data_IF_042336344118
#
_entry.id   IF_042336344118
#
_cell.length_a   1.000
_cell.length_b   1.000
_cell.length_c   1.000
_cell.angle_alpha   90.00
_cell.angle_beta   90.00
_cell.angle_gamma   90.00
#
_symmetry.space_group_name_H-M   'P 1'
#
loop_
_entity.id
_entity.type
_entity.pdbx_description
1 polymer ?
#
# COMPACT_ATOMS: atom_id res chain seq x y z
N UNK A 1 0.05 20.37 22.02
CA UNK A 1 -0.02 19.37 21.19
C UNK A 1 -0.27 19.91 19.34
N UNK A 2 1.18 19.97 18.88
CA UNK A 2 1.29 20.85 17.80
C UNK A 2 0.82 19.72 16.60
N UNK A 3 -0.38 19.74 16.22
CA UNK A 3 -0.74 18.57 14.42
C UNK A 3 -0.36 19.99 13.58
N UNK A 4 -0.41 19.39 12.14
CA UNK A 4 -0.48 20.64 11.39
C UNK A 4 -0.69 19.18 10.09
N UNK A 5 -2.01 19.29 9.53
CA UNK A 5 -2.45 18.35 8.95
C UNK A 5 -2.94 18.91 6.96
N UNK A 6 -2.60 18.19 6.24
CA UNK A 6 -2.72 18.42 4.80
C UNK A 6 -3.82 17.32 4.51
N UNK A 7 -5.15 17.85 3.87
CA UNK A 7 -6.13 17.31 2.65
C UNK A 7 -6.04 17.79 1.78
N UNK A 8 -6.20 16.73 0.64
CA UNK A 8 -6.67 17.21 -0.63
C UNK A 8 -6.40 15.69 -1.83
N UNK A 9 -6.77 15.88 -2.92
CA UNK A 9 -7.03 14.76 -3.60
C UNK A 9 -5.75 14.42 -4.28
N UNK A 10 -6.22 13.29 -4.77
CA UNK A 10 -4.66 12.48 -5.79
C UNK A 10 -3.71 13.35 -6.59
N UNK A 11 -2.71 13.45 -6.04
CA UNK A 11 -1.68 14.29 -6.88
C UNK A 11 -1.59 15.73 -6.41
N UNK A 12 -2.47 16.20 -5.32
CA UNK A 12 -2.38 17.47 -5.12
C UNK A 12 -1.13 17.84 -4.12
N UNK A 13 -0.37 16.81 -4.05
CA UNK A 13 1.07 17.62 -3.42
C UNK A 13 0.97 17.31 -1.96
N UNK A 14 0.06 16.62 -1.47
CA UNK A 14 0.27 16.17 0.08
C UNK A 14 1.55 15.88 0.70
N UNK A 15 2.68 14.89 0.28
CA UNK A 15 3.76 14.51 0.42
C UNK A 15 4.49 16.00 0.54
N UNK A 16 4.53 16.55 -0.70
CA UNK A 16 5.45 17.66 -0.67
C UNK A 16 5.46 18.72 0.03
N UNK A 17 3.86 18.96 0.58
CA UNK A 17 3.58 19.91 1.26
C UNK A 17 3.95 19.48 2.81
N UNK A 18 3.75 18.14 3.02
CA UNK A 18 4.29 18.14 4.96
C UNK A 18 5.94 17.22 4.73
N UNK A 19 6.86 17.88 3.27
CA UNK A 19 8.09 17.70 3.35
C UNK A 19 8.38 19.36 3.56
N UNK A 20 8.09 20.46 2.82
CA UNK A 20 8.00 21.31 3.27
C UNK A 20 7.81 22.05 4.69
N UNK A 21 6.82 21.57 5.02
CA UNK A 21 6.36 22.04 7.12
C UNK A 21 7.37 21.32 7.46
N UNK A 22 7.97 20.39 7.34
CA UNK A 22 9.58 19.50 7.91
C UNK A 22 10.32 20.71 7.72
N UNK A 23 10.78 20.96 6.92
CA UNK A 23 12.15 21.59 6.12
C UNK A 23 11.96 23.20 7.04
N UNK A 24 11.02 24.03 7.06
CA UNK A 24 10.43 25.20 7.76
C UNK A 24 10.62 24.77 8.92
N UNK A 25 9.97 23.66 9.70
CA UNK A 25 10.08 23.43 11.32
C UNK A 25 11.91 23.32 11.66
N UNK A 26 12.42 22.74 10.89
CA UNK A 26 14.09 22.09 11.01
C UNK A 26 14.63 23.11 10.92
N UNK A 27 14.45 24.26 10.10
CA UNK A 27 15.11 25.47 10.14
C UNK A 27 14.67 26.60 11.45
N UNK A 28 13.44 26.59 12.00
CA UNK A 28 13.04 27.47 12.70
C UNK A 28 13.48 26.77 14.41
N UNK A 29 13.28 24.83 14.26
CA UNK A 29 14.54 24.71 15.83
C UNK A 29 15.08 23.28 15.07
N UNK A 30 16.18 23.17 15.11
CA UNK A 30 17.09 22.20 14.45
C UNK A 30 16.91 21.19 15.63
N UNK A 31 17.14 19.88 14.62
CA UNK A 31 17.53 18.75 15.83
C UNK A 31 18.38 18.66 16.57
N UNK A 32 18.59 18.10 17.59
CA UNK A 32 18.99 18.19 18.77
C UNK A 32 19.95 16.95 18.49
N UNK A 33 21.78 16.90 19.00
CA UNK A 33 22.32 15.51 18.78
C UNK A 33 21.72 14.10 19.10
N UNK A 34 21.95 13.57 18.88
CA UNK A 34 20.73 12.13 18.48
C UNK A 34 19.96 11.98 18.39
N UNK A 35 18.97 13.09 18.13
CA UNK A 35 17.76 12.99 17.49
C UNK A 35 17.20 13.26 16.03
N UNK A 36 16.25 12.25 15.80
CA UNK A 36 15.56 11.73 14.60
C UNK A 36 14.06 12.67 14.14
N UNK A 37 13.78 12.53 13.02
CA UNK A 37 12.44 12.58 12.42
C UNK A 37 11.87 11.05 12.46
N UNK A 38 10.62 10.87 13.04
CA UNK A 38 10.03 9.78 13.01
C UNK A 38 8.90 9.77 11.55
N UNK A 39 9.34 9.08 11.02
CA UNK A 39 8.19 9.04 9.97
C UNK A 39 6.96 7.54 9.64
N UNK A 40 6.31 7.88 9.68
CA UNK A 40 5.00 6.69 9.85
C UNK A 40 4.87 6.32 8.52
N UNK A 41 4.44 5.53 8.15
CA UNK A 41 3.65 5.04 7.07
C UNK A 41 2.59 3.80 7.45
N UNK A 42 1.46 3.69 6.88
CA UNK A 42 0.26 2.20 6.32
C UNK A 42 1.42 1.22 5.84
N UNK A 43 1.74 1.62 4.35
CA UNK A 43 2.35 0.52 3.46
C UNK A 43 3.96 0.68 3.60
N UNK A 44 4.41 -0.56 2.84
CA UNK A 44 6.13 -0.89 2.52
C UNK A 44 6.84 0.16 1.22
N UNK A 45 5.49 0.17 1.13
CA UNK A 45 5.49 1.17 -0.44
C UNK A 45 6.23 2.23 -0.33
N UNK A 46 5.16 2.81 0.43
CA UNK A 46 5.08 4.61 0.95
C UNK A 46 6.14 4.64 1.80
N UNK A 47 6.85 3.84 2.29
CA UNK A 47 8.32 4.21 3.24
C UNK A 47 9.21 4.27 2.87
N UNK A 48 9.51 3.49 2.03
CA UNK A 48 10.52 3.19 0.81
C UNK A 48 10.72 4.76 0.30
N UNK A 49 9.34 4.96 -0.42
CA UNK A 49 9.45 6.34 -0.93
C UNK A 49 9.84 7.58 -0.18
N UNK A 50 9.39 7.47 0.97
CA UNK A 50 9.04 8.56 1.71
C UNK A 50 11.02 8.52 2.69
N UNK A 51 11.33 7.32 2.90
CA UNK A 51 12.80 7.44 3.23
C UNK A 51 13.78 7.98 2.14
N UNK A 52 13.79 8.03 0.57
CA UNK A 52 14.10 8.43 -0.42
C UNK A 52 14.46 9.85 -0.48
N UNK A 53 12.76 10.30 0.04
CA UNK A 53 12.48 12.02 -0.19
C UNK A 53 13.29 12.60 0.85
N UNK A 54 12.74 11.56 2.17
CA UNK A 54 13.67 12.68 3.74
C UNK A 54 15.21 12.52 3.22
N UNK A 55 15.91 11.21 2.86
CA UNK A 55 17.27 10.82 2.47
C UNK A 55 17.63 12.05 1.28
N UNK A 56 17.11 13.06 0.61
CA UNK A 56 17.84 13.75 -0.23
C UNK A 56 17.01 15.30 0.55
N UNK A 57 17.36 15.52 1.96
CA UNK A 57 17.13 16.74 2.55
C UNK A 57 18.64 16.92 3.41
N UNK A 58 19.29 18.18 3.09
CA UNK A 58 20.34 18.09 3.46
C UNK A 58 20.35 18.77 5.24
N UNK A 59 19.25 19.12 5.35
CA UNK A 59 19.17 19.41 6.81
C UNK A 59 18.55 18.09 7.72
N UNK A 60 18.13 16.93 7.25
CA UNK A 60 18.40 15.74 8.13
C UNK A 60 19.65 14.83 8.03
N UNK A 61 20.35 15.13 7.41
CA UNK A 61 22.02 14.56 7.44
C UNK A 61 21.44 12.72 7.88
N UNK A 62 20.67 12.32 7.19
CA UNK A 62 20.64 10.82 7.26
C UNK A 62 19.63 10.91 8.86
N UNK A 63 19.58 11.62 9.81
CA UNK A 63 18.16 11.57 10.84
C UNK A 63 17.21 11.37 10.76
N UNK A 64 16.33 10.32 9.79
CA UNK A 64 15.55 10.29 9.71
C UNK A 64 15.19 8.70 10.18
N UNK A 65 14.31 8.07 10.56
CA UNK A 65 14.11 6.84 11.04
C UNK A 65 12.50 6.92 10.56
N UNK A 66 12.17 5.95 9.14
CA UNK A 66 10.79 5.39 8.58
C UNK A 66 10.53 4.37 9.01
N UNK A 67 9.40 4.41 9.50
CA UNK A 67 8.73 2.93 9.69
C UNK A 67 7.25 2.99 9.54
N UNK A 68 7.19 1.44 8.79
CA UNK A 68 5.72 1.42 9.41
C UNK A 68 4.77 1.38 10.42
N UNK A 69 3.85 1.94 10.61
CA UNK A 69 2.95 2.01 12.16
C UNK A 69 3.21 1.10 13.10
N UNK A 70 3.22 -0.42 12.16
CA UNK A 70 2.81 -1.83 13.05
C UNK A 70 4.31 -2.23 13.23
N UNK A 71 5.84 -1.65 12.48
CA UNK A 71 6.89 -2.07 12.91
C UNK A 71 7.40 -1.12 13.87
N UNK A 72 6.83 0.63 14.12
CA UNK A 72 7.57 1.20 14.92
C UNK A 72 6.42 0.59 16.23
N UNK A 73 5.47 0.21 16.26
CA UNK A 73 4.76 -0.25 17.68
C UNK A 73 5.50 -1.42 18.11
N UNK A 74 6.19 -2.38 17.27
CA UNK A 74 6.63 -3.40 17.79
C UNK A 74 8.07 -3.01 18.16
N UNK A 75 8.47 -1.98 18.28
CA UNK A 75 10.05 -1.13 18.61
C UNK A 75 9.42 -0.74 19.72
N UNK A 76 8.56 -0.63 20.08
CA UNK A 76 8.29 0.00 21.54
C UNK A 76 7.77 -0.89 22.24
N UNK A 77 6.59 -1.84 22.05
CA UNK A 77 6.63 -3.25 22.87
C UNK A 77 7.66 -4.25 23.09
N UNK A 78 8.85 -4.06 22.40
CA UNK A 78 10.19 -4.68 22.79
C UNK A 78 10.87 -3.97 23.25
N UNK A 79 11.11 -2.66 23.13
CA UNK A 79 12.07 -1.85 24.20
C UNK A 79 11.53 -1.76 25.51
N UNK A 80 10.19 -2.04 25.31
CA UNK A 80 9.46 -1.67 26.86
C UNK A 80 8.91 -2.78 27.62
N UNK A 81 9.35 -3.82 26.84
CA UNK A 81 8.63 -5.53 27.12
C UNK A 81 8.23 -5.55 28.57
N UNK A 82 9.33 -5.53 29.68
CA UNK A 82 8.71 -5.49 31.15
C UNK A 82 7.34 -4.67 31.47
N UNK A 83 7.53 -3.46 31.16
CA UNK A 83 6.44 -3.13 31.60
C UNK A 83 5.09 -3.28 30.27
N UNK A 84 5.10 -3.94 29.47
CA UNK A 84 4.06 -3.92 28.42
C UNK A 84 3.66 -5.86 29.29
N UNK A 85 4.43 -6.07 29.75
CA UNK A 85 4.22 -7.34 30.44
C UNK A 85 3.20 -6.93 31.55
N UNK A 86 3.67 -5.80 32.53
CA UNK A 86 2.70 -5.21 33.93
C UNK A 86 1.57 -4.81 33.30
N UNK A 87 1.30 -4.28 32.15
CA UNK A 87 0.23 -3.75 32.16
C UNK A 87 -0.98 -4.97 30.56
N UNK A 88 -0.38 -6.16 30.88
CA UNK A 88 -1.35 -7.56 30.39
C UNK A 88 -0.66 -8.25 29.00
N UNK A 89 0.40 -7.04 28.54
CA UNK A 89 0.61 -8.15 27.19
C UNK A 89 1.91 -9.08 27.25
N UNK A 90 2.11 -9.61 28.23
CA UNK A 90 3.56 -10.62 28.68
C UNK A 90 3.91 -11.59 27.13
N UNK A 91 3.07 -11.84 26.41
CA UNK A 91 3.21 -12.65 25.12
C UNK A 91 2.60 -12.54 24.14
N UNK A 92 2.97 -10.67 23.58
CA UNK A 92 2.58 -10.52 22.24
C UNK A 92 3.19 -11.05 21.47
N UNK A 93 2.68 -11.50 20.37
CA UNK A 93 3.19 -12.74 18.73
C UNK A 93 3.55 -10.78 17.84
N UNK A 94 4.68 -10.88 17.11
CA UNK A 94 4.95 -9.13 16.14
C UNK A 94 3.85 -9.54 15.29
N UNK A 95 3.20 -10.50 15.23
CA UNK A 95 2.12 -10.47 14.01
C UNK A 95 0.90 -10.31 14.32
N UNK A 96 0.72 -10.04 15.29
CA UNK A 96 -1.32 -9.77 15.97
C UNK A 96 -0.79 -8.27 16.01
N UNK A 97 -0.60 -8.01 14.92
CA UNK A 97 -0.51 -6.33 14.73
C UNK A 97 -1.34 -5.20 15.40
N UNK A 98 -2.86 -5.71 15.38
CA UNK A 98 -3.63 -4.94 16.32
C UNK A 98 -3.44 -4.89 17.44
N UNK A 99 -3.02 -6.01 18.29
CA UNK A 99 -2.70 -6.10 19.34
C UNK A 99 -1.52 -5.72 19.89
N UNK A 100 -0.10 -5.59 19.21
CA UNK A 100 1.16 -4.59 18.90
C UNK A 100 0.36 -3.05 19.08
N UNK A 101 -0.36 -2.96 18.38
CA UNK A 101 -0.71 -1.63 18.04
C UNK A 101 -1.10 -0.99 19.28
N UNK A 102 -2.30 -1.69 20.17
CA UNK A 102 -2.78 -1.30 21.59
C UNK A 102 -1.83 -1.62 22.76
N UNK A 103 -0.87 -2.49 22.59
CA UNK A 103 0.00 -2.47 24.02
C UNK A 103 0.74 -1.05 23.57
N UNK A 104 1.37 -0.78 22.32
CA UNK A 104 1.85 0.66 21.80
C UNK A 104 1.49 1.53 22.58
N UNK A 105 0.18 1.73 22.19
CA UNK A 105 -1.01 2.91 22.33
C UNK A 105 -1.25 2.66 23.90
N UNK A 106 -1.10 1.62 24.88
CA UNK A 106 -1.10 1.80 26.37
C UNK A 106 0.32 2.22 26.55
N UNK A 107 1.67 1.78 26.51
CA UNK A 107 2.42 2.32 26.67
C UNK A 107 2.91 3.63 26.88
N UNK A 108 2.28 4.10 25.41
CA UNK A 108 2.60 5.75 25.61
C UNK A 108 1.63 6.41 26.20
N UNK A 109 0.80 5.78 27.37
CA UNK A 109 0.01 6.63 28.21
C UNK A 109 0.95 6.86 29.46
N UNK A 110 2.08 6.72 29.10
CA UNK A 110 3.69 6.22 30.23
C UNK A 110 3.68 7.49 30.45
N UNK A 111 4.06 8.64 31.17
CA UNK A 111 5.09 9.67 31.13
C UNK A 111 6.70 9.17 30.66
N UNK A 112 7.42 8.51 31.36
CA UNK A 112 8.58 7.95 30.73
C UNK A 112 8.95 7.69 29.69
N UNK A 113 7.71 6.56 29.03
CA UNK A 113 7.88 5.88 27.56
C UNK A 113 7.64 7.48 26.60
N UNK A 114 6.63 8.19 26.75
CA UNK A 114 6.37 9.64 25.97
C UNK A 114 8.07 10.69 26.31
N UNK A 115 8.17 10.43 27.38
CA UNK A 115 9.40 10.83 27.73
C UNK A 115 10.35 10.60 26.78
N UNK A 116 10.86 9.46 26.49
CA UNK A 116 11.59 8.86 25.78
C UNK A 116 11.73 8.78 24.26
N UNK A 117 10.25 8.96 23.94
CA UNK A 117 10.11 9.06 22.52
C UNK A 117 10.24 10.48 22.34
N UNK A 118 9.50 11.55 23.17
CA UNK A 118 10.18 12.53 22.56
C UNK A 118 11.04 13.33 22.42
N UNK A 119 12.20 12.83 23.58
CA UNK A 119 13.69 13.12 23.31
C UNK A 119 14.67 12.23 22.34
N UNK A 120 13.73 11.30 21.53
CA UNK A 120 14.69 10.63 20.69
C UNK A 120 13.67 11.30 18.80
N UNK A 121 12.69 11.49 19.38
CA UNK A 121 11.67 12.00 17.88
C UNK A 121 11.36 12.94 18.25
N UNK A 122 11.60 14.22 18.12
CA UNK A 122 10.79 15.27 18.27
C UNK A 122 9.28 15.35 17.05
N UNK A 123 9.60 15.07 16.13
CA UNK A 123 9.11 15.53 15.43
C UNK A 123 8.47 13.96 14.77
N UNK A 124 7.26 14.07 14.37
CA UNK A 124 6.01 13.05 13.69
C UNK A 124 5.43 13.27 12.38
N UNK A 125 6.14 12.62 11.18
CA UNK A 125 5.59 12.63 9.82
C UNK A 125 4.66 11.31 9.84
N UNK A 126 3.33 11.71 9.61
CA UNK A 126 2.19 10.75 9.07
C UNK A 126 1.84 10.94 7.75
N UNK A 127 2.26 9.95 6.82
CA UNK A 127 1.84 9.92 5.35
C UNK A 127 0.30 9.04 4.97
N UNK A 128 0.04 9.12 4.67
CA UNK A 128 -1.74 8.27 3.85
C UNK A 128 -1.88 7.90 5.32
N UNK A 129 -2.92 8.91 6.20
CA UNK A 129 -3.27 9.10 7.01
C UNK A 129 -4.39 8.22 7.37
N UNK A 130 -5.51 8.46 6.21
CA UNK A 130 -6.70 7.72 5.82
C UNK A 130 -7.20 6.04 6.02
N UNK A 131 -5.38 5.48 5.99
CA UNK A 131 -5.37 4.59 5.88
C UNK A 131 -5.42 3.13 7.78
N UNK A 132 -5.14 4.76 8.84
CA UNK A 132 -5.10 4.08 9.97
C UNK A 132 -6.41 3.81 10.51
N UNK A 133 -6.19 2.44 10.54
CA UNK A 133 -7.30 1.45 11.69
C UNK A 133 -7.38 2.42 13.14
N UNK A 134 -8.25 2.10 13.82
CA UNK A 134 -8.90 2.55 15.37
C UNK A 134 -6.99 1.94 16.14
N UNK A 135 -6.61 1.09 16.23
CA UNK A 135 -5.66 1.00 16.97
C UNK A 135 -4.22 1.39 16.42
N UNK A 136 -4.09 1.56 15.12
CA UNK A 136 -3.21 2.62 14.88
C UNK A 136 -2.97 3.87 14.98
N UNK A 137 -4.42 4.22 14.70
CA UNK A 137 -4.63 6.15 14.94
C UNK A 137 -4.77 6.37 16.41
N UNK A 138 -5.16 5.12 17.46
CA UNK A 138 -4.54 5.29 19.03
C UNK A 138 -3.17 5.65 19.16
N UNK A 139 -2.24 4.90 18.38
CA UNK A 139 -0.85 5.43 18.74
C UNK A 139 -0.19 6.43 18.22
N UNK A 140 -0.39 6.82 16.99
CA UNK A 140 -0.27 8.17 16.28
C UNK A 140 -1.08 9.32 17.81
N UNK A 141 -2.38 9.51 17.97
CA UNK A 141 -2.86 9.83 18.80
C UNK A 141 -1.69 9.96 20.00
N UNK A 142 -1.56 8.83 20.69
CA UNK A 142 -0.29 9.01 21.53
C UNK A 142 0.87 9.58 21.44
N UNK A 143 1.32 9.42 19.92
CA UNK A 143 2.37 9.81 19.98
C UNK A 143 2.41 11.26 20.02
N UNK A 144 1.11 12.03 19.77
CA UNK A 144 0.44 13.27 19.23
C UNK A 144 0.58 14.14 19.98
N UNK A 145 0.94 13.74 21.75
CA UNK A 145 0.98 14.04 22.47
C UNK A 145 1.81 14.76 23.05
N UNK A 146 3.38 14.47 22.64
CA UNK A 146 4.50 14.79 22.95
C UNK A 146 5.51 15.20 21.61
N UNK A 147 4.88 15.24 20.51
CA UNK A 147 5.62 14.93 19.01
C UNK A 147 4.94 16.97 18.64
N UNK A 148 5.86 17.07 17.77
CA UNK A 148 5.50 18.26 16.58
C UNK A 148 5.00 17.36 15.67
N UNK A 149 3.28 17.14 15.01
CA UNK A 149 2.88 15.71 14.36
C UNK A 149 2.67 16.85 12.60
N UNK A 150 3.25 16.17 11.76
CA UNK A 150 2.43 16.84 10.06
C UNK A 150 2.18 15.82 9.33
N UNK A 151 0.61 15.48 9.15
CA UNK A 151 -0.09 14.81 8.65
C UNK A 151 -0.46 14.86 7.46
N UNK A 152 -0.83 14.21 6.76
CA UNK A 152 -1.36 13.97 5.11
C UNK A 152 -2.74 12.91 5.11
N UNK A 153 -3.78 13.10 4.66
CA UNK A 153 -4.54 12.34 4.24
C UNK A 153 -5.36 12.67 3.01
N UNK A 154 -6.09 11.86 2.41
CA UNK A 154 -6.85 11.46 1.49
C UNK A 154 -8.11 10.72 1.48
N UNK A 155 -9.15 11.35 2.31
CA UNK A 155 -10.41 10.43 2.74
C UNK A 155 -10.54 9.50 1.69
N UNK A 156 -10.88 10.13 0.55
CA UNK A 156 -11.12 9.49 -1.20
C UNK A 156 -10.18 8.54 -1.44
N UNK A 157 -9.10 8.38 -0.92
CA UNK A 157 -8.51 7.51 -1.26
C UNK A 157 -8.55 5.85 -0.50
N UNK A 158 -9.18 5.99 0.86
CA UNK A 158 -9.27 4.83 1.49
C UNK A 158 -10.24 3.90 0.83
N UNK A 159 -9.76 2.53 0.64
CA UNK A 159 -10.92 1.42 -0.16
C UNK A 159 -11.30 0.66 1.27
N UNK A 160 -10.72 0.79 2.30
CA UNK A 160 -11.59 0.03 3.27
C UNK A 160 -12.54 0.46 3.84
N UNK A 161 -13.70 -0.27 3.44
CA UNK A 161 -15.05 0.28 4.05
C UNK A 161 -15.43 0.75 5.49
N UNK A 162 -14.84 0.06 6.20
CA UNK A 162 -14.50 -0.52 7.21
C UNK A 162 -14.12 0.67 8.36
N UNK A 163 -13.45 1.61 7.35
CA UNK A 163 -12.80 2.88 7.66
C UNK A 163 -13.64 3.76 7.75
N UNK A 164 -14.94 4.13 7.63
CA UNK A 164 -15.92 5.13 6.91
C UNK A 164 -17.00 5.18 7.89
N UNK A 165 -17.62 6.57 8.26
CA UNK A 165 -16.64 7.43 8.59
C UNK A 165 -14.89 7.10 9.08
N UNK A 166 -14.06 8.25 7.83
CA UNK A 166 -12.62 7.73 8.14
C UNK A 166 -12.76 8.89 9.53
N UNK A 167 -11.98 7.52 10.56
CA UNK A 167 -11.40 7.91 11.74
C UNK A 167 -10.43 8.64 11.81
N UNK A 168 -9.42 8.55 11.35
CA UNK A 168 -8.25 9.68 11.06
C UNK A 168 -8.48 10.75 10.65
N UNK A 169 -9.24 10.82 9.66
CA UNK A 169 -9.54 12.62 8.42
C UNK A 169 -10.49 13.19 9.93
N UNK A 170 -11.48 12.36 10.66
CA UNK A 170 -12.22 12.80 11.73
C UNK A 170 -11.74 13.42 12.97
N UNK A 171 -10.28 12.88 13.19
CA UNK A 171 -9.92 13.42 14.46
C UNK A 171 -9.08 14.79 13.64
N UNK A 172 -7.92 13.95 12.71
CA UNK A 172 -7.25 15.23 12.20
C UNK A 172 -8.17 16.64 11.88
N UNK A 173 -9.61 17.04 11.56
CA UNK A 173 -10.41 17.82 11.24
C UNK A 173 -10.39 18.36 12.86
N UNK A 174 -10.41 17.57 13.80
CA UNK A 174 -10.65 17.91 15.33
C UNK A 174 -9.88 18.93 16.40
N UNK A 175 -8.71 18.16 15.82
CA UNK A 175 -7.55 18.61 16.13
C UNK A 175 -6.24 19.69 15.94
N UNK A 176 -6.97 19.89 14.64
CA UNK A 176 -6.29 21.36 13.91
C UNK A 176 -7.14 21.30 12.57
N UNK A 177 -7.45 22.88 12.08
CA UNK A 177 -8.38 22.97 11.02
C UNK A 177 -7.38 22.58 9.76
N UNK A 178 -7.50 21.58 9.00
CA UNK A 178 -6.71 21.28 7.82
C UNK A 178 -6.48 22.10 6.61
N UNK A 179 -5.04 21.95 6.17
CA UNK A 179 -4.47 22.66 4.66
C UNK A 179 -5.24 22.00 4.26
N UNK A 180 -6.36 23.27 3.45
CA UNK A 180 -6.52 22.11 1.88
C UNK A 180 -6.10 22.49 0.93
N UNK A 181 -5.37 20.84 0.00
CA UNK A 181 -4.50 21.18 -0.98
C UNK A 181 -5.39 20.86 -2.24
N UNK A 182 -5.99 21.80 -2.85
CA UNK A 182 -6.40 21.87 -4.36
C UNK A 182 -5.72 21.63 -5.88
N UNK A 183 -4.44 21.88 -5.97
CA UNK A 183 -3.62 22.42 -7.03
C UNK A 183 -3.42 20.57 -7.55
N UNK A 184 -3.19 20.22 -8.47
CA UNK A 184 -2.61 19.26 -8.95
C UNK A 184 -1.01 19.24 -9.52
N UNK A 185 -0.24 18.07 -8.99
CA UNK A 185 0.87 18.50 -9.18
C UNK A 185 1.73 17.43 -10.15
N UNK A 186 0.89 15.85 -10.16
CA UNK A 186 0.77 14.94 -10.46
C UNK A 186 1.15 15.18 -11.98
N UNK A 187 -0.46 15.26 -12.54
CA UNK A 187 -0.25 15.67 -13.84
C UNK A 187 -0.75 17.29 -14.47
N UNK A 188 -0.96 17.35 -15.36
CA UNK A 188 -1.17 18.57 -16.31
C UNK A 188 -2.55 18.27 -17.08
N UNK A 189 -3.03 17.25 -17.76
CA UNK A 189 -3.76 16.67 -18.33
C UNK A 189 -4.96 17.00 -17.88
N UNK A 190 -5.95 17.62 -18.37
CA UNK A 190 -7.31 18.16 -17.72
C UNK A 190 -8.33 17.35 -18.04
N UNK A 191 -8.03 16.43 -18.99
CA UNK A 191 -9.03 15.31 -19.33
C UNK A 191 -8.86 14.64 -18.17
N UNK A 192 -7.72 13.98 -17.29
CA UNK A 192 -7.52 13.16 -16.40
C UNK A 192 -8.09 13.86 -14.83
N UNK A 193 -7.35 14.98 -15.13
CA UNK A 193 -8.30 16.07 -13.88
C UNK A 193 -9.88 16.08 -13.74
N UNK A 194 -10.52 16.24 -14.61
CA UNK A 194 -11.84 16.41 -14.72
C UNK A 194 -12.39 14.93 -14.59
N UNK A 195 -12.29 13.78 -14.89
CA UNK A 195 -12.36 12.53 -14.79
C UNK A 195 -12.14 12.29 -13.67
N UNK A 196 -11.19 12.84 -12.77
CA UNK A 196 -10.78 12.36 -11.43
C UNK A 196 -11.83 13.20 -10.24
N UNK A 197 -12.07 14.45 -10.53
CA UNK A 197 -12.84 15.61 -9.84
C UNK A 197 -14.18 14.65 -10.28
N UNK A 198 -14.59 14.40 -11.55
CA UNK A 198 -15.92 13.89 -11.49
C UNK A 198 -16.70 13.03 -10.94
N UNK A 199 -15.42 11.85 -11.33
CA UNK A 199 -16.00 10.49 -10.04
C UNK A 199 -15.64 10.75 -8.44
N UNK A 200 -14.87 11.44 -8.05
CA UNK A 200 -15.06 11.86 -6.83
C UNK A 200 -16.69 12.63 -6.16
N UNK A 201 -16.60 13.88 -7.36
CA UNK A 201 -18.01 14.42 -7.07
C UNK A 201 -19.30 13.37 -7.01
N UNK A 202 -19.32 12.39 -7.09
CA UNK A 202 -20.37 11.45 -7.49
C UNK A 202 -21.17 11.66 -9.08
N UNK A 203 -20.19 12.45 -10.04
CA UNK A 203 -21.12 12.59 -11.24
C UNK A 203 -19.85 11.87 -12.26
N UNK A 204 -20.72 11.52 -13.43
CA UNK A 204 -20.08 10.75 -14.67
C UNK A 204 -18.58 11.58 -14.98
N UNK A 205 -18.03 10.54 -15.42
CA UNK A 205 -16.30 10.84 -16.10
C UNK A 205 -16.75 10.99 -17.51
N UNK A 206 -16.44 12.64 -18.27
CA UNK A 206 -16.45 12.88 -19.70
C UNK A 206 -15.45 12.15 -20.07
N UNK A 207 -15.51 11.44 -21.57
CA UNK A 207 -14.60 10.85 -21.89
C UNK A 207 -14.44 11.86 -23.43
N UNK A 208 -12.74 11.43 -23.76
CA UNK A 208 -11.87 12.29 -24.30
C UNK A 208 -10.30 11.80 -25.42
N UNK A 209 -10.09 12.59 -25.48
CA UNK A 209 -8.53 11.75 -25.69
C UNK A 209 -7.51 11.03 -25.35
N UNK A 210 -7.44 11.79 -24.07
CA UNK A 210 -6.56 11.26 -22.68
C UNK A 210 -7.35 10.44 -21.66
N UNK A 211 -8.68 10.87 -21.35
CA UNK A 211 -9.58 9.85 -20.61
C UNK A 211 -10.47 9.23 -21.37
N UNK A 212 -10.70 7.79 -21.37
CA UNK A 212 -11.58 7.32 -22.32
C UNK A 212 -12.15 6.12 -21.95
N UNK A 213 -13.34 6.03 -21.51
CA UNK A 213 -14.51 4.97 -21.28
C UNK A 213 -14.76 4.32 -22.64
N UNK A 214 -14.58 2.92 -22.75
CA UNK A 214 -14.86 2.01 -23.93
C UNK A 214 -15.40 0.63 -23.27
N UNK A 215 -16.45 0.17 -23.96
CA UNK A 215 -17.74 -0.79 -23.29
C UNK A 215 -16.64 -1.78 -24.42
N UNK A 216 -16.36 -3.36 -23.68
CA UNK A 216 -15.63 -4.50 -23.83
C UNK A 216 -16.28 -5.53 -23.46
N UNK A 217 -17.12 -6.53 -23.90
CA UNK A 217 -17.91 -6.91 -23.25
C UNK A 217 -17.26 -8.80 -23.25
N UNK A 218 -16.58 -8.63 -24.08
CA UNK A 218 -15.61 -9.90 -24.49
C UNK A 218 -13.95 -9.91 -24.22
N UNK A 219 -13.75 -10.51 -23.50
CA UNK A 219 -12.21 -10.97 -22.79
C UNK A 219 -11.26 -10.32 -24.45
N UNK A 220 -11.53 -10.79 -25.65
CA UNK A 220 -10.56 -11.03 -26.53
C UNK A 220 -10.77 -9.08 -26.90
N UNK A 221 -11.89 -8.98 -27.09
CA UNK A 221 -11.92 -7.24 -27.41
C UNK A 221 -11.45 -6.68 -26.41
N UNK A 222 -11.74 -6.68 -24.98
CA UNK A 222 -10.49 -6.23 -24.20
C UNK A 222 -9.31 -6.68 -24.19
N UNK A 223 -8.48 -7.83 -24.95
CA UNK A 223 -7.32 -7.98 -25.11
C UNK A 223 -7.09 -7.17 -26.42
N UNK A 224 -7.81 -7.07 -27.43
CA UNK A 224 -7.26 -6.13 -28.82
C UNK A 224 -7.40 -4.74 -28.41
N UNK A 225 -7.93 -4.03 -27.01
CA UNK A 225 -7.77 -2.95 -27.07
C UNK A 225 -6.39 -2.67 -26.16
N UNK A 226 -6.03 -3.57 -25.14
CA UNK A 226 -5.11 -3.33 -24.83
C UNK A 226 -3.40 -3.53 -25.27
N UNK A 227 -3.72 -4.65 -26.05
CA UNK A 227 -2.59 -4.95 -27.59
C UNK A 227 -2.57 -3.60 -28.27
N UNK A 228 -3.30 -3.35 -28.32
CA UNK A 228 -3.38 -1.85 -29.44
C UNK A 228 -2.88 -0.81 -29.14
N UNK A 229 -3.21 -0.27 -27.63
CA UNK A 229 -2.91 0.45 -26.86
C UNK A 229 -1.39 0.60 -26.27
N UNK A 230 -0.86 -1.11 -25.90
CA UNK A 230 0.23 -1.47 -25.86
C UNK A 230 1.77 -0.91 -26.35
N UNK A 231 1.16 -1.49 -27.94
CA UNK A 231 1.96 -0.89 -29.14
C UNK A 231 1.48 0.65 -29.40
N UNK A 232 1.21 1.20 -29.55
CA UNK A 232 1.27 2.54 -29.66
C UNK A 232 1.61 3.21 -28.32
N UNK A 233 1.65 3.17 -26.79
CA UNK A 233 2.67 3.18 -26.14
C UNK A 233 4.07 3.25 -26.41
N UNK A 234 4.52 2.26 -26.89
CA UNK A 234 5.79 1.85 -27.19
C UNK A 234 6.49 1.30 -25.86
N UNK A 235 7.79 0.54 -26.11
CA UNK A 235 8.86 0.18 -25.32
C UNK A 235 8.21 -0.35 -23.90
N UNK A 236 7.06 -0.30 -23.29
CA UNK A 236 6.60 -0.61 -22.01
C UNK A 236 6.54 -0.34 -20.54
N UNK A 237 7.84 1.22 -20.74
CA UNK A 237 7.87 1.79 -19.51
C UNK A 237 6.79 2.82 -19.33
N UNK A 238 6.45 3.01 -18.21
CA UNK A 238 5.08 3.53 -17.43
C UNK A 238 3.85 3.16 -17.91
N UNK A 239 4.18 1.92 -18.22
CA UNK A 239 2.37 1.64 -18.54
C UNK A 239 1.94 0.29 -16.97
N UNK A 240 0.51 0.39 -16.84
CA UNK A 240 -0.20 -0.02 -15.48
C UNK A 240 -1.45 -0.64 -16.13
N UNK A 241 -1.92 -2.10 -16.42
CA UNK A 241 -3.04 -2.69 -16.46
C UNK A 241 -3.83 -2.74 -14.78
N UNK A 242 -4.61 -1.98 -14.45
CA UNK A 242 -4.91 -2.27 -13.20
C UNK A 242 -6.58 -2.84 -13.03
N UNK A 243 -7.04 -3.71 -12.17
CA UNK A 243 -7.83 -4.11 -12.57
C UNK A 243 -8.74 -3.76 -10.69
N UNK A 244 -9.60 -3.91 -10.14
CA UNK A 244 -10.62 -3.87 -9.08
C UNK A 244 -10.16 -5.34 -8.45
N UNK A 245 -10.21 -6.43 -9.11
CA UNK A 245 -9.78 -8.09 -9.21
C UNK A 245 -9.66 -8.58 -9.70
N UNK A 246 -8.38 -9.61 -9.56
CA UNK A 246 -7.94 -10.28 -10.26
C UNK A 246 -9.18 -11.35 -10.98
N UNK A 247 -10.58 -11.56 -11.34
CA UNK A 247 -11.51 -12.06 -11.77
C UNK A 247 -11.50 -12.39 -13.23
N UNK A 248 -12.20 -13.87 -13.57
CA UNK A 248 -12.45 -14.60 -14.52
C UNK A 248 -12.03 -13.64 -16.08
N UNK A 249 -12.83 -12.39 -16.03
CA UNK A 249 -12.49 -11.17 -17.34
C UNK A 249 -11.32 -10.97 -17.74
N UNK A 250 -10.58 -10.92 -16.67
CA UNK A 250 -9.14 -10.03 -16.14
C UNK A 250 -7.96 -11.01 -17.00
N UNK A 251 -8.43 -12.17 -16.30
CA UNK A 251 -7.06 -13.23 -17.03
C UNK A 251 -7.96 -13.87 -17.95
N UNK A 252 -8.45 -13.96 -18.40
CA UNK A 252 -8.83 -14.47 -19.85
C UNK A 252 -9.09 -13.13 -21.10
N UNK A 253 -8.89 -11.91 -20.66
CA UNK A 253 -7.85 -10.85 -21.47
C UNK A 253 -6.77 -11.15 -21.68
N UNK A 254 -5.99 -11.17 -20.12
CA UNK A 254 -4.50 -11.43 -20.09
C UNK A 254 -4.05 -12.73 -20.95
N UNK A 255 -4.89 -13.69 -21.05
CA UNK A 255 -4.26 -15.00 -21.79
C UNK A 255 -4.25 -14.90 -23.52
N UNK A 256 -5.62 -14.22 -23.60
CA UNK A 256 -5.73 -13.83 -25.08
C UNK A 256 -4.71 -12.65 -25.41
N UNK A 257 -4.10 -11.68 -24.66
CA UNK A 257 -2.99 -10.70 -25.35
C UNK A 257 -1.38 -11.82 -25.36
N UNK A 258 -1.18 -12.77 -24.71
CA UNK A 258 -0.39 -13.31 -24.87
C UNK A 258 0.16 -14.16 -25.88
N UNK A 259 -1.53 -14.56 -26.08
CA UNK A 259 -1.36 -15.40 -27.18
C UNK A 259 -1.82 -15.21 -28.31
N UNK A 260 -1.98 -14.41 -28.98
CA UNK A 260 -3.15 -13.83 -30.26
C UNK A 260 -2.34 -12.09 -30.30
N UNK A 261 -2.26 -11.67 -31.46
CA UNK A 261 -2.13 -10.61 -32.11
C UNK A 261 -3.56 -10.05 -32.62
N UNK A 262 -3.38 -8.23 -32.63
CA UNK A 262 -4.41 -7.83 -33.58
C UNK A 262 -4.79 -7.82 -34.63
N UNK A 263 -5.73 -7.41 -35.23
CA UNK A 263 -5.90 -7.17 -36.63
C UNK A 263 -4.49 -6.57 -37.49
N UNK A 264 -4.48 -5.58 -36.61
CA UNK A 264 -3.24 -4.76 -37.47
C UNK A 264 -1.89 -4.83 -36.46
N UNK A 265 -1.60 -6.21 -36.40
CA UNK A 265 -0.66 -7.30 -36.31
C UNK A 265 0.43 -6.51 -34.83
N UNK A 266 -0.56 -6.03 -33.71
CA UNK A 266 -0.32 -5.64 -32.42
C UNK A 266 -0.02 -6.73 -31.49
N UNK A 267 1.14 -7.38 -30.61
CA UNK A 267 0.72 -8.53 -29.82
C UNK A 267 1.98 -9.49 -30.30
N UNK A 268 2.27 -10.92 -29.98
CA UNK A 268 1.69 -11.15 -28.42
C UNK A 268 2.32 -10.29 -27.29
N UNK A 269 1.91 -9.85 -26.34
CA UNK A 269 2.73 -9.60 -25.78
C UNK A 269 2.45 -9.83 -23.88
N UNK A 270 3.38 -10.51 -23.03
CA UNK A 270 3.55 -11.12 -21.79
C UNK A 270 3.41 -10.02 -20.87
N UNK A 271 2.21 -9.97 -19.89
CA UNK A 271 2.02 -8.87 -18.84
C UNK A 271 2.63 -9.60 -17.58
N UNK A 272 3.17 -9.24 -17.01
CA UNK A 272 3.81 -9.57 -15.55
C UNK A 272 2.76 -9.19 -14.77
N UNK A 273 1.78 -10.37 -14.18
CA UNK A 273 0.83 -9.65 -12.96
C UNK A 273 1.45 -9.56 -11.61
N UNK A 274 1.64 -8.88 -11.07
CA UNK A 274 1.77 -8.75 -9.54
C UNK A 274 0.62 -8.83 -8.66
N UNK A 275 0.91 -10.02 -8.27
CA UNK A 275 -0.38 -11.15 -7.40
C UNK A 275 -0.52 -10.62 -6.15
N UNK A 276 -1.56 -10.51 -5.85
CA UNK A 276 -1.58 -10.14 -4.33
C UNK A 276 -1.00 -11.10 -3.16
N UNK A 277 0.08 -10.30 -2.44
CA UNK A 277 1.09 -11.21 -2.20
C UNK A 277 -0.14 -12.71 -0.91
N UNK A 278 -1.04 -12.21 -0.69
CA UNK A 278 -1.94 -13.30 0.14
C UNK A 278 -2.21 -14.29 -1.16
N UNK A 279 -2.51 -14.16 -2.38
CA UNK A 279 -2.69 -15.35 -3.27
C UNK A 279 -1.53 -16.38 -3.79
N UNK A 280 -0.67 -15.30 -4.00
CA UNK A 280 0.80 -16.10 -3.81
C UNK A 280 1.02 -16.87 -2.53
N UNK A 281 0.16 -16.47 -1.31
CA UNK A 281 0.88 -17.46 -0.46
C UNK A 281 -0.13 -18.12 -0.39
N UNK A 282 -1.13 -18.37 -0.65
CA UNK A 282 -2.19 -19.21 -0.52
C UNK A 282 -1.90 -19.80 -1.47
N UNK A 283 -1.27 -19.73 -2.63
CA UNK A 283 -1.11 -20.79 -3.80
C UNK A 283 0.00 -21.79 -2.95
N UNK A 284 0.75 -20.92 -2.52
CA UNK A 284 2.42 -22.06 -1.92
C UNK A 284 1.92 -22.75 -0.86
N UNK A 285 0.92 -22.20 0.00
CA UNK A 285 0.17 -23.18 0.88
C UNK A 285 -0.28 -24.08 0.74
N UNK A 286 -1.06 -24.06 -0.63
CA UNK A 286 -1.58 -25.12 -1.14
C UNK A 286 -0.89 -25.69 -1.62
N UNK A 287 0.34 -26.21 -1.83
CA UNK A 287 1.42 -27.33 -2.25
C UNK A 287 2.12 -27.78 -1.20
N UNK A 288 1.85 -27.13 0.23
CA UNK A 288 2.73 -27.80 1.28
C UNK A 288 1.49 -28.60 2.15
N UNK A 289 2.09 -29.97 2.35
CA UNK A 289 1.57 -30.94 2.93
C UNK A 289 1.86 -30.80 4.55
N UNK A 290 1.71 -29.44 4.74
CA UNK A 290 1.89 -29.29 6.20
C UNK A 290 0.44 -30.26 7.08
N UNK A 291 1.31 -30.82 8.09
CA UNK A 291 0.48 -31.35 9.51
C UNK A 291 0.45 -30.13 10.44
N UNK A 292 -0.36 -30.61 11.66
CA UNK A 292 -0.76 -29.99 12.68
C UNK A 292 0.78 -29.71 13.70
N UNK A 293 1.48 -30.44 13.57
CA UNK A 293 2.67 -30.50 13.95
C UNK A 293 3.98 -31.09 13.35
N UNK A 294 4.38 -30.30 12.77
CA UNK A 294 5.54 -30.57 11.89
C UNK A 294 7.12 -30.85 11.89
N UNK A 295 8.17 -31.47 11.72
CA UNK A 295 9.84 -31.43 11.99
C UNK A 295 10.28 -30.78 10.97
N UNK A 296 11.48 -30.32 11.37
CA UNK A 296 12.31 -29.86 10.74
C UNK A 296 12.30 -30.71 9.32
N UNK A 297 12.85 -31.72 9.71
CA UNK A 297 13.25 -32.93 8.31
C UNK A 297 12.05 -32.55 7.46
N UNK A 298 10.73 -32.73 7.84
CA UNK A 298 9.52 -32.94 6.59
C UNK A 298 9.09 -31.57 5.91
N UNK A 299 9.31 -30.46 6.74
CA UNK A 299 9.29 -29.17 6.28
C UNK A 299 10.52 -29.13 5.15
N UNK A 300 11.55 -29.30 5.29
CA UNK A 300 12.51 -28.96 4.55
C UNK A 300 12.63 -29.50 3.46
N UNK A 301 11.97 -31.07 3.45
CA UNK A 301 11.80 -31.68 2.37
C UNK A 301 10.56 -31.28 1.35
N UNK A 302 9.71 -31.01 2.10
CA UNK A 302 8.73 -30.32 1.50
C UNK A 302 8.70 -28.90 0.50
N UNK A 303 9.51 -28.13 1.39
CA UNK A 303 10.20 -27.25 0.86
C UNK A 303 11.12 -27.40 -0.43
N UNK A 304 11.70 -28.36 -0.25
CA UNK A 304 12.75 -28.71 -1.20
C UNK A 304 12.26 -29.14 -2.70
N UNK A 305 10.86 -29.88 -2.53
CA UNK A 305 10.20 -30.72 -3.47
C UNK A 305 9.39 -29.77 -4.35
N UNK A 306 9.15 -28.63 -4.02
CA UNK A 306 7.69 -27.95 -5.20
C UNK A 306 7.94 -26.61 -4.91
N UNK A 307 8.56 -26.00 -4.09
CA UNK A 307 8.84 -24.60 -3.37
C UNK A 307 9.88 -23.73 -4.23
N UNK A 308 9.60 -22.30 -4.36
CA UNK A 308 10.50 -21.03 -4.39
C UNK A 308 11.89 -21.34 -3.24
N UNK A 309 12.80 -22.15 -3.93
CA UNK A 309 13.92 -21.94 -3.52
C UNK A 309 14.32 -20.74 -2.65
N UNK A 310 14.32 -19.57 -2.74
CA UNK A 310 14.71 -18.77 -1.12
C UNK A 310 13.71 -18.69 -0.42
N UNK A 311 12.33 -19.45 -0.89
CA UNK A 311 11.32 -19.23 0.32
C UNK A 311 11.94 -20.64 1.51
N UNK A 312 12.39 -21.68 0.45
CA UNK A 312 12.40 -23.00 1.38
C UNK A 312 13.95 -22.24 2.12
N UNK A 313 15.12 -21.34 1.61
CA UNK A 313 16.32 -21.45 2.13
C UNK A 313 15.71 -20.50 3.70
N UNK A 314 15.16 -19.31 3.53
CA UNK A 314 14.94 -18.41 4.43
C UNK A 314 14.00 -18.79 5.90
N UNK A 315 13.11 -20.01 5.11
CA UNK A 315 12.60 -21.07 5.95
C UNK A 315 13.19 -21.73 6.55
N UNK A 316 13.86 -22.36 6.23
CA UNK A 316 14.98 -23.15 6.61
C UNK A 316 15.56 -22.60 7.97
N UNK A 317 16.34 -21.86 7.48
CA UNK A 317 17.37 -20.78 8.57
C UNK A 317 16.46 -20.65 9.87
N UNK A 318 15.23 -20.22 9.60
CA UNK A 318 14.42 -19.44 10.28
C UNK A 318 14.46 -20.65 11.40
N UNK A 319 14.07 -21.77 10.83
CA UNK A 319 14.04 -23.45 11.97
C UNK A 319 15.44 -23.74 12.45
N UNK A 320 16.22 -23.66 11.49
CA UNK A 320 17.72 -23.83 12.32
C UNK A 320 17.75 -22.75 13.67
N UNK A 321 18.18 -21.52 13.16
CA UNK A 321 18.03 -20.50 14.23
C UNK A 321 16.95 -21.14 15.56
N UNK A 322 15.63 -21.37 15.08
CA UNK A 322 14.87 -21.57 16.53
C UNK A 322 15.39 -23.29 17.31
N UNK A 323 15.90 -24.29 16.44
CA UNK A 323 17.06 -25.48 17.11
C UNK A 323 17.45 -25.07 17.74
N UNK A 324 19.13 -24.09 17.16
CA UNK A 324 19.81 -23.76 17.53
C UNK A 324 19.88 -22.71 19.25
N UNK A 325 18.96 -21.40 19.15
CA UNK A 325 18.28 -20.67 20.03
C UNK A 325 17.20 -21.52 21.32
N UNK A 326 16.25 -22.32 20.80
CA UNK A 326 15.97 -23.05 22.26
C UNK A 326 15.94 -24.18 21.98
N UNK A 327 16.01 -25.14 21.40
CA UNK A 327 16.41 -26.42 20.73
C UNK A 327 14.54 -27.02 20.53
N UNK A 328 14.13 -26.11 19.86
CA UNK A 328 12.73 -26.60 19.09
C UNK A 328 13.28 -27.44 18.08
N UNK A 329 13.02 -28.12 18.12
CA UNK A 329 12.59 -29.45 17.01
C UNK A 329 11.66 -29.66 16.21
N UNK A 330 10.60 -29.24 16.55
CA UNK A 330 8.69 -29.27 16.16
C UNK A 330 8.39 -28.04 16.09
N UNK A 331 7.27 -27.65 15.01
CA UNK A 331 6.78 -26.23 15.02
C UNK A 331 5.36 -26.64 14.47
N UNK A 332 4.19 -26.14 15.06
CA UNK A 332 2.83 -26.10 14.36
C UNK A 332 2.50 -25.41 13.02
N UNK A 333 1.94 -25.86 12.70
CA UNK A 333 1.37 -25.62 11.33
C UNK A 333 1.28 -24.24 11.28
N UNK A 334 0.68 -23.44 12.05
CA UNK A 334 0.54 -21.89 12.08
C UNK A 334 2.00 -21.14 12.12
N UNK A 335 3.01 -21.39 12.80
CA UNK A 335 4.47 -21.04 12.98
C UNK A 335 4.97 -21.21 11.45
N UNK A 336 4.91 -22.35 10.61
CA UNK A 336 5.37 -21.99 9.73
C UNK A 336 4.63 -21.26 8.53
N UNK A 337 3.46 -21.09 8.41
CA UNK A 337 2.71 -20.50 7.52
C UNK A 337 2.85 -18.74 7.85
N UNK A 338 2.89 -18.84 9.12
CA UNK A 338 3.88 -17.32 9.91
C UNK A 338 4.72 -16.81 9.00
N UNK A 339 5.60 -17.63 9.22
CA UNK A 339 7.28 -17.46 8.58
C UNK A 339 7.02 -17.75 7.08
N UNK A 340 6.45 -18.14 6.57
CA UNK A 340 6.29 -18.43 4.81
C UNK A 340 5.72 -16.75 4.48
N UNK A 341 4.52 -16.50 5.01
CA UNK A 341 3.91 -15.71 4.92
C UNK A 341 4.25 -14.41 5.06
N UNK A 342 5.59 -13.96 6.60
CA UNK A 342 6.63 -13.13 6.54
C UNK A 342 7.19 -13.08 5.58
N UNK A 343 8.01 -13.88 4.79
CA UNK A 343 9.03 -14.51 3.99
C UNK A 343 8.57 -13.50 2.80
N UNK A 344 7.34 -14.50 2.22
CA UNK A 344 6.85 -13.32 1.08
C UNK A 344 5.99 -11.89 1.37
N UNK A 345 6.04 -11.14 2.15
CA UNK A 345 5.88 -10.19 2.68
C UNK A 345 7.30 -9.49 2.53
N UNK A 346 8.53 -9.80 3.29
CA UNK A 346 9.43 -9.50 3.04
C UNK A 346 10.30 -9.25 1.64
N UNK A 347 10.17 -10.11 0.75
CA UNK A 347 10.52 -10.41 -0.81
C UNK A 347 9.09 -9.08 -1.38
N UNK A 348 7.85 -9.11 -1.22
CA UNK A 348 7.72 -7.78 -1.96
C UNK A 348 8.08 -6.62 -1.59
N UNK A 349 8.73 -6.22 -0.20
CA UNK A 349 9.77 -5.39 0.19
C UNK A 349 11.27 -5.31 -0.76
N UNK A 350 11.23 -6.20 -1.10
CA UNK A 350 12.68 -5.89 -1.77
C UNK A 350 13.08 -6.13 -3.17
N UNK A 351 11.95 -6.75 -3.86
CA UNK A 351 11.56 -7.23 -5.54
C UNK A 351 11.68 -5.71 -6.12
N UNK A 352 12.67 -5.37 -5.87
CA UNK A 352 12.94 -4.61 -7.68
C UNK A 352 12.56 -5.91 -8.64
N UNK A 353 11.35 -5.48 -9.12
CA UNK A 353 11.13 -6.11 -10.58
C UNK A 353 11.90 -4.91 -11.32
N UNK A 354 13.09 -5.93 -12.05
CA UNK A 354 14.01 -5.01 -13.03
C UNK A 354 12.68 -4.54 -13.99
N UNK A 355 13.21 -3.45 -13.78
CA UNK A 355 11.32 -3.01 -15.20
C UNK A 355 11.65 -3.24 -16.48
N UNK A 356 11.69 -4.16 -17.24
CA UNK A 356 11.20 -4.93 -18.42
C UNK A 356 9.97 -5.49 -18.44
N UNK A 357 8.87 -4.80 -18.90
CA UNK A 357 7.84 -5.07 -19.48
C UNK A 357 6.45 -4.61 -18.60
N UNK A 358 5.21 -4.99 -19.61
CA UNK A 358 3.94 -4.48 -18.74
C UNK A 358 3.52 -4.98 -17.90
N UNK A 359 3.21 -4.52 -16.89
CA UNK A 359 2.77 -4.86 -15.88
C UNK A 359 1.18 -4.82 -15.25
N UNK A 360 0.83 -6.11 -14.84
CA UNK A 360 -0.73 -5.87 -14.41
C UNK A 360 -1.05 -5.86 -12.98
N UNK A 361 -1.95 -5.38 -12.00
CA UNK A 361 -2.00 -5.48 -10.81
C UNK A 361 -3.17 -4.78 -10.41
N UNK A 362 -3.95 -5.04 -9.07
CA UNK A 362 -5.28 -4.95 -8.66
C UNK A 362 -5.24 -3.17 -8.39
N UNK A 363 -6.06 -2.42 -7.93
CA UNK A 363 -6.08 -1.14 -7.41
C UNK A 363 -5.56 -0.59 -5.85
N UNK A 364 -5.62 -2.19 -5.26
CA UNK A 364 -4.52 -2.22 -4.22
C UNK A 364 -3.50 -2.16 -4.51
N UNK A 365 -2.87 -2.91 -5.11
CA UNK A 365 -1.72 -3.24 -5.74
C UNK A 365 -1.22 -1.67 -6.39
N UNK A 366 -1.63 -1.02 -6.88
CA UNK A 366 -1.45 0.46 -7.75
C UNK A 366 -1.55 1.46 -6.69
N UNK A 367 -1.98 1.38 -5.76
CA UNK A 367 -1.83 2.19 -4.31
C UNK A 367 -0.68 2.99 -4.12
N UNK A 368 -0.53 4.04 -3.98
CA UNK A 368 1.11 4.85 -4.08
C UNK A 368 1.94 4.80 -5.17
N UNK A 369 1.76 4.07 -6.61
CA UNK A 369 2.18 4.36 -7.53
C UNK A 369 2.02 5.35 -8.62
N UNK A 370 2.45 5.52 -9.35
CA UNK A 370 2.53 6.12 -10.61
C UNK A 370 2.96 5.34 -12.08
N UNK A 371 2.09 5.94 -13.09
CA UNK A 371 2.65 5.50 -14.19
C UNK A 371 2.21 6.27 -15.81
N UNK A 372 2.61 6.25 -16.70
CA UNK A 372 2.50 7.38 -17.46
C UNK A 372 1.21 7.03 -18.12
N UNK A 373 0.99 6.12 -18.36
CA UNK A 373 -0.25 5.14 -19.25
C UNK A 373 -1.03 4.46 -17.94
N UNK A 374 -2.04 4.04 -18.02
CA UNK A 374 -3.13 3.18 -17.51
C UNK A 374 -4.03 3.08 -18.03
N UNK A 375 -4.09 1.67 -18.10
CA UNK A 375 -5.84 0.98 -19.01
C UNK A 375 -6.22 -0.25 -17.52
N UNK A 376 -7.42 0.06 -17.63
CA UNK A 376 -8.05 -0.19 -16.33
C UNK A 376 -8.94 -1.09 -17.02
N UNK A 377 -9.11 -2.64 -16.46
CA UNK A 377 -10.03 -3.32 -16.84
C UNK A 377 -11.26 -3.51 -15.62
N UNK A 378 -12.78 -3.11 -15.92
CA UNK A 378 -13.38 -3.25 -15.15
C UNK A 378 -14.74 -4.38 -15.51
N UNK A 379 -14.27 -5.50 -14.35
CA UNK A 379 -15.05 -6.61 -14.97
C UNK A 379 -16.74 -6.59 -14.40
N UNK A 380 -17.55 -7.09 -15.28
CA UNK A 380 -18.55 -7.30 -14.62
C UNK A 380 -19.23 -7.68 -12.70
N UNK A 381 -18.08 -8.39 -12.45
CA UNK A 381 -18.01 -8.71 -11.20
C UNK A 381 -17.60 -7.73 -10.40
N UNK A 382 -17.71 -6.37 -10.80
CA UNK A 382 -17.17 -5.34 -9.52
C UNK A 382 -18.13 -5.03 -9.03
N UNK A 383 -18.21 -5.75 -7.38
CA UNK A 383 -19.01 -5.31 -6.84
C UNK A 383 -18.68 -4.26 -5.70
N UNK A 384 -19.73 -3.90 -4.80
CA UNK A 384 -19.62 -2.91 -3.16
C UNK A 384 -20.61 -2.19 -3.75
N UNK A 385 -20.62 -0.80 -2.67
CA UNK A 385 -21.54 0.34 -2.80
C UNK A 385 -20.84 1.45 -3.59
N UNK A 386 -22.25 2.13 -4.09
CA UNK A 386 -21.80 3.40 -5.44
C UNK A 386 -20.34 4.48 -4.83
N UNK A 387 -20.00 4.56 -3.68
CA UNK A 387 -19.08 5.15 -2.96
C UNK A 387 -17.89 4.00 -3.40
N UNK A 388 -17.70 2.83 -3.01
CA UNK A 388 -16.93 2.06 -3.08
C UNK A 388 -16.24 1.73 -4.28
N UNK A 389 -17.50 2.06 -5.64
CA UNK A 389 -17.18 2.08 -6.74
C UNK A 389 -16.22 2.96 -7.19
N UNK A 390 -16.81 4.00 -6.98
CA UNK A 390 -16.35 5.68 -7.34
C UNK A 390 -14.88 5.42 -6.94
N UNK A 391 -14.43 5.12 -5.31
CA UNK A 391 -13.07 5.07 -4.65
C UNK A 391 -12.43 4.07 -5.88
N UNK A 392 -12.48 2.91 -6.43
CA UNK A 392 -11.77 2.15 -6.42
C UNK A 392 -11.21 2.45 -8.01
N UNK A 393 -12.48 3.48 -8.97
CA UNK A 393 -12.08 3.89 -10.12
C UNK A 393 -11.02 5.40 -9.59
N UNK A 394 -11.52 6.06 -8.87
CA UNK A 394 -10.51 7.12 -9.01
C UNK A 394 -9.14 6.78 -8.31
N UNK A 395 -9.23 5.56 -7.75
CA UNK A 395 -7.82 5.26 -7.38
C UNK A 395 -7.05 4.54 -8.54
N UNK A 396 -8.06 3.86 -9.75
CA UNK A 396 -7.02 3.43 -10.47
C UNK A 396 -6.62 5.06 -11.83
N UNK A 397 -7.71 5.86 -11.68
CA UNK A 397 -7.50 6.60 -13.12
C UNK A 397 -6.62 8.29 -12.36
N UNK A 398 -6.64 8.09 -10.99
CA UNK A 398 -5.46 8.56 -10.56
C UNK A 398 -4.35 8.25 -10.15
N UNK A 399 -3.64 6.92 -11.10
CA UNK A 399 -2.44 6.35 -11.01
C UNK A 399 -1.79 6.94 -12.71
N UNK A 400 -2.64 7.73 -13.44
CA UNK A 400 -2.37 8.14 -14.56
C UNK A 400 -1.73 9.25 -15.15
N UNK A 401 -0.42 9.96 -15.29
CA UNK A 401 0.10 11.18 -15.39
C UNK A 401 -0.26 11.79 -16.98
N UNK A 402 -0.31 10.79 -18.08
CA UNK A 402 -0.38 10.81 -19.05
C UNK A 402 -2.06 10.26 -20.22
N UNK A 403 -2.41 9.44 -20.07
CA UNK A 403 -3.53 9.00 -20.18
C UNK A 403 -4.02 7.94 -19.62
N UNK A 404 -5.39 7.97 -19.49
CA UNK A 404 -6.12 6.62 -18.74
C UNK A 404 -7.14 6.04 -19.70
N UNK A 405 -7.36 4.66 -19.72
CA UNK A 405 -8.45 3.91 -20.58
C UNK A 405 -9.33 2.70 -19.24
N UNK A 406 -10.27 2.95 -19.57
CA UNK A 406 -10.94 2.30 -18.67
C UNK A 406 -12.13 1.35 -19.84
N UNK A 407 -11.83 -0.14 -19.96
CA UNK A 407 -12.24 -0.97 -20.53
C UNK A 407 -13.69 -1.83 -19.82
N UNK A 408 -14.69 -1.31 -20.21
CA UNK A 408 -15.74 -2.01 -19.53
C UNK A 408 -16.22 -2.82 -19.71
N UNK A 409 -16.67 -4.32 -19.17
CA UNK A 409 -17.22 -5.30 -19.69
C UNK A 409 -18.66 -5.58 -19.86
N UNK A 410 -19.82 -4.79 -18.34
CA UNK A 410 -21.09 -4.96 -18.70
C UNK A 410 -21.75 -3.72 -19.05
N UNK A 411 -22.47 -3.53 -20.07
CA UNK A 411 -23.04 -2.36 -20.54
C UNK A 411 -24.12 -1.92 -19.41
N UNK A 412 -24.43 -2.52 -18.27
CA UNK A 412 -25.23 -2.05 -17.72
C UNK A 412 -24.58 -0.98 -16.53
N UNK A 413 -22.49 -1.35 -16.49
CA UNK A 413 -21.95 -0.60 -14.97
C UNK A 413 -21.90 0.94 -15.78
N UNK A 414 -22.60 0.59 -17.06
CA UNK A 414 -22.20 2.48 -18.19
C UNK A 414 -23.26 3.13 -17.73
N UNK A 415 -24.26 2.66 -17.13
CA UNK A 415 -25.78 3.24 -16.10
C UNK A 415 -25.83 3.47 -14.95
N UNK A 416 -24.29 3.01 -13.68
CA UNK A 416 -24.65 3.01 -13.09
C UNK A 416 -23.21 3.69 -12.50
N UNK A 417 -23.26 3.64 -11.21
CA UNK A 417 -21.77 4.21 -10.59
C UNK A 417 -20.27 3.05 -10.48
N UNK A 418 -19.50 3.77 -11.20
CA UNK A 418 -19.19 5.07 -11.05
C UNK A 418 -18.94 5.60 -12.46
N UNK A 419 -20.00 5.44 -13.41
CA UNK A 419 -20.15 5.91 -14.58
C UNK A 419 -21.19 6.90 -15.12
N UNK A 420 -22.00 6.76 -13.94
CA UNK A 420 -23.34 8.10 -14.19
C UNK A 420 -22.89 8.66 -12.75
#
# INVERSE_FOLDING_TARGET
>A
MTVKAFIGGAGCGKTYRLLQSLIAQLEAAPLLEGQKVLALTFMHGSRRRLEERLGQLPALGRRAECATVDSFAWKLVRRWRALAARLGHANIDPNQYNRVCDAAGELLQIQEVRGWVAASFPILLVDEAQDLTANRLRLVQGLATSLQVFAAADEFQCLDERLRPNPACTWLSEVCPPEELTQPRRTNVTELLDAAAAIRSGLAPSSGTKFKVQLTPKPPLAGSWIASNLDWYGGGKGVAIITPALGQFAKSALTWIANNKTSRGAGPYVISWEESGVDATNAFFAQLALQDINHVSDVSRWLGAGGDPRVAREVTDWMEMQRRAKSKVSFSREEIERVISHVFAQRRRIGKSDGRGWRGMTVHGAKNREFDNVIVLWPASTTGSDDQKRRLLYNAVTRAKSRCIVLVQAKAHLKQAPFV
#
